data_IF_464656578688
#
_entry.id   IF_464656578688
#
_cell.length_a   1.000
_cell.length_b   1.000
_cell.length_c   1.000
_cell.angle_alpha   90.00
_cell.angle_beta   90.00
_cell.angle_gamma   90.00
#
_symmetry.space_group_name_H-M   'P 1'
#
loop_
_entity.id
_entity.type
_entity.pdbx_description
1 polymer ?
#
# COMPACT_ATOMS: atom_id res chain seq x y z
N UNK A 1 19.72 48.48 19.44
CA UNK A 1 21.32 48.32 19.49
C UNK A 1 21.73 47.05 18.97
N UNK A 2 22.60 47.12 17.82
CA UNK A 2 23.04 46.10 17.10
C UNK A 2 24.90 45.93 17.34
N UNK A 3 24.88 44.40 18.17
CA UNK A 3 26.34 43.81 18.59
C UNK A 3 26.12 42.64 18.73
N UNK A 4 26.87 41.88 18.35
CA UNK A 4 28.15 40.96 17.43
C UNK A 4 28.37 39.86 16.96
N UNK A 5 28.61 40.25 15.35
CA UNK A 5 30.32 39.10 15.50
C UNK A 5 30.85 38.42 15.66
N UNK A 6 30.23 36.87 15.16
CA UNK A 6 31.20 36.42 14.03
C UNK A 6 32.08 34.84 14.35
N UNK A 7 33.12 34.61 13.93
CA UNK A 7 32.95 32.66 13.51
C UNK A 7 34.34 31.96 13.78
N UNK A 8 33.90 30.44 14.42
CA UNK A 8 35.22 29.73 13.45
C UNK A 8 34.85 28.20 14.01
N UNK A 9 34.70 27.51 13.33
CA UNK A 9 35.79 26.81 12.37
C UNK A 9 36.22 25.22 13.22
N UNK A 10 36.34 24.19 12.37
CA UNK A 10 36.39 22.90 12.62
C UNK A 10 38.11 22.33 13.05
N UNK A 11 38.70 21.68 14.01
CA UNK A 11 39.82 20.91 13.97
C UNK A 11 39.78 19.22 14.18
N UNK A 12 40.65 18.88 13.13
CA UNK A 12 40.87 17.51 13.20
C UNK A 12 42.29 17.40 13.90
N UNK A 13 43.16 16.23 14.01
CA UNK A 13 43.19 15.03 13.66
C UNK A 13 43.89 14.08 14.37
N UNK A 14 44.11 12.45 13.70
CA UNK A 14 45.46 11.77 14.54
C UNK A 14 45.13 10.60 15.23
N UNK A 15 45.14 9.30 15.21
CA UNK A 15 46.39 8.42 15.64
C UNK A 15 45.51 7.15 14.83
N UNK A 16 46.30 6.50 13.41
CA UNK A 16 47.25 6.36 13.72
C UNK A 16 47.72 4.97 14.02
N UNK A 17 47.14 3.69 13.19
CA UNK A 17 48.23 2.79 13.48
C UNK A 17 47.76 1.72 12.43
N UNK A 18 48.80 1.41 10.98
CA UNK A 18 48.97 0.73 10.20
C UNK A 18 49.39 -1.16 10.85
N UNK A 19 48.35 -2.33 10.95
CA UNK A 19 49.26 -3.39 11.03
C UNK A 19 48.66 -4.17 10.07
N UNK A 20 49.25 -4.91 8.92
CA UNK A 20 50.20 -5.90 8.91
C UNK A 20 49.93 -7.17 9.02
N UNK A 21 49.49 -7.81 7.57
CA UNK A 21 49.29 -9.30 6.91
C UNK A 21 49.19 -10.33 7.99
N UNK A 22 48.70 -11.35 7.87
CA UNK A 22 49.16 -12.76 7.57
C UNK A 22 48.34 -13.52 7.27
N UNK A 23 47.93 -14.24 5.77
CA UNK A 23 46.96 -15.11 5.52
C UNK A 23 48.05 -16.52 6.18
N UNK A 24 47.53 -17.99 6.72
CA UNK A 24 47.95 -18.88 6.52
C UNK A 24 47.28 -19.60 5.21
N UNK A 25 47.84 -20.43 4.32
CA UNK A 25 47.50 -21.22 3.27
C UNK A 25 47.92 -22.54 3.98
N UNK A 26 46.40 -23.29 3.96
CA UNK A 26 46.88 -24.78 4.06
C UNK A 26 47.60 -25.97 3.23
N UNK A 27 48.05 -27.10 3.53
CA UNK A 27 48.74 -27.66 1.98
C UNK A 27 47.86 -29.44 2.30
N UNK A 28 47.78 -30.13 0.98
CA UNK A 28 48.01 -30.97 0.56
C UNK A 28 47.04 -32.27 1.19
N UNK A 29 46.38 -33.18 0.18
CA UNK A 29 47.33 -33.50 -0.30
C UNK A 29 46.77 -35.24 -1.55
N UNK A 30 46.64 -34.40 -2.90
CA UNK A 30 46.99 -35.39 -4.04
C UNK A 30 46.12 -36.69 -3.83
N UNK A 31 45.82 -37.33 -5.13
CA UNK A 31 45.18 -37.69 -6.13
C UNK A 31 44.53 -39.40 -6.22
N UNK A 32 44.70 -39.56 -7.74
CA UNK A 32 44.00 -40.95 -7.91
C UNK A 32 42.45 -40.70 -7.95
N UNK A 33 41.61 -41.55 -9.32
CA UNK A 33 42.29 -41.60 -10.80
C UNK A 33 41.33 -41.86 -11.88
N UNK A 34 42.17 -41.37 -13.12
CA UNK A 34 40.95 -41.34 -14.09
C UNK A 34 41.15 -42.36 -15.03
N UNK A 35 39.83 -43.46 -15.02
CA UNK A 35 39.67 -44.56 -16.08
C UNK A 35 38.63 -44.19 -16.68
N UNK A 36 38.76 -43.93 -18.11
CA UNK A 36 37.66 -44.16 -19.26
C UNK A 36 36.71 -45.08 -19.75
N UNK A 37 35.89 -45.16 -20.95
CA UNK A 37 35.24 -45.87 -21.69
C UNK A 37 33.78 -46.27 -20.85
N UNK A 38 33.12 -45.63 -21.65
CA UNK A 38 31.57 -46.11 -22.20
C UNK A 38 30.87 -44.96 -22.81
N UNK A 39 30.73 -45.06 -23.85
CA UNK A 39 29.30 -44.43 -24.61
C UNK A 39 28.11 -45.27 -24.93
N UNK A 40 27.37 -45.33 -24.07
CA UNK A 40 25.59 -46.21 -24.16
C UNK A 40 24.85 -44.48 -24.15
N UNK A 41 24.44 -44.30 -25.83
CA UNK A 41 22.95 -43.58 -26.34
C UNK A 41 21.78 -44.24 -25.21
N UNK A 42 20.55 -43.78 -25.44
CA UNK A 42 19.57 -44.00 -25.05
C UNK A 42 18.46 -42.94 -24.54
N UNK A 43 17.27 -42.65 -24.25
CA UNK A 43 16.59 -41.80 -25.27
C UNK A 43 15.44 -40.24 -24.67
N UNK A 44 15.36 -39.34 -25.15
CA UNK A 44 14.72 -38.31 -24.53
C UNK A 44 13.32 -38.81 -23.89
N UNK A 45 13.12 -38.93 -22.56
CA UNK A 45 11.87 -38.96 -21.86
C UNK A 45 11.31 -37.18 -22.12
N UNK A 46 10.49 -37.36 -22.40
CA UNK A 46 9.41 -35.51 -22.90
C UNK A 46 8.47 -36.12 -21.10
N UNK A 47 9.21 -36.14 -19.70
CA UNK A 47 8.19 -36.22 -18.77
C UNK A 47 8.55 -34.74 -18.07
N UNK A 48 7.72 -33.83 -18.79
CA UNK A 48 7.45 -32.57 -17.92
C UNK A 48 7.39 -32.58 -16.52
N UNK A 49 8.74 -32.29 -16.07
CA UNK A 49 8.15 -31.95 -14.24
C UNK A 49 7.37 -30.84 -14.14
N UNK A 50 6.53 -31.14 -13.78
CA UNK A 50 5.22 -30.05 -13.58
C UNK A 50 5.65 -29.08 -12.43
N UNK A 51 6.49 -28.37 -12.66
CA UNK A 51 6.45 -27.18 -11.94
C UNK A 51 5.39 -26.93 -10.93
N UNK A 52 5.36 -27.75 -9.62
CA UNK A 52 4.22 -27.00 -8.54
C UNK A 52 4.33 -25.14 -9.23
N UNK A 53 2.96 -24.79 -9.93
CA UNK A 53 2.98 -23.23 -10.17
C UNK A 53 2.94 -22.77 -8.64
N UNK A 54 4.56 -21.96 -7.83
CA UNK A 54 4.51 -21.47 -6.79
C UNK A 54 3.39 -20.77 -6.44
N UNK A 55 2.61 -20.74 -5.47
CA UNK A 55 1.84 -19.96 -5.53
C UNK A 55 2.14 -18.29 -5.16
N UNK A 56 2.06 -17.48 -6.36
CA UNK A 56 3.18 -16.07 -6.30
C UNK A 56 2.10 -15.48 -5.07
N UNK A 57 3.49 -15.09 -4.18
CA UNK A 57 3.21 -14.48 -2.90
C UNK A 57 2.15 -13.99 -2.25
N UNK A 58 1.69 -15.03 -1.57
CA UNK A 58 0.74 -14.10 0.09
C UNK A 58 1.41 -13.56 0.96
N UNK A 59 1.77 -12.20 0.12
CA UNK A 59 2.24 -11.06 1.19
C UNK A 59 1.39 -10.69 2.48
N UNK A 60 1.94 -11.45 3.87
CA UNK A 60 1.66 -10.91 5.03
C UNK A 60 1.41 -9.88 4.88
N UNK A 61 -0.03 -9.69 5.33
CA UNK A 61 -0.31 -7.93 5.35
C UNK A 61 0.02 -7.51 6.57
N UNK A 62 0.53 -6.08 6.72
CA UNK A 62 0.68 -4.95 7.47
C UNK A 62 -0.11 -5.13 8.86
N UNK A 63 0.62 -5.27 9.82
CA UNK A 63 -0.26 -5.04 11.50
C UNK A 63 -1.46 -4.61 11.30
N UNK A 64 -2.36 -5.26 11.35
CA UNK A 64 -3.72 -5.30 11.62
C UNK A 64 -4.15 -4.16 12.58
N UNK A 65 -4.17 -2.94 12.83
CA UNK A 65 -4.66 -1.83 13.72
C UNK A 65 -6.02 -2.08 13.36
N UNK A 66 -6.95 -2.39 14.69
CA UNK A 66 -8.50 -2.52 14.47
C UNK A 66 -9.32 -0.84 14.36
N UNK A 67 -9.76 -1.15 13.21
CA UNK A 67 -10.84 0.27 13.03
C UNK A 67 -11.97 0.72 13.34
N UNK A 68 -11.49 1.46 15.21
CA UNK A 68 -12.56 1.90 15.51
C UNK A 68 -13.41 3.07 14.78
N UNK A 69 -14.57 3.19 14.35
CA UNK A 69 -15.30 4.64 13.90
C UNK A 69 -16.00 5.11 15.35
N UNK A 70 -15.64 6.16 15.46
CA UNK A 70 -16.30 6.95 16.72
C UNK A 70 -18.21 7.12 16.59
N UNK A 71 -18.18 7.61 15.04
CA UNK A 71 -19.51 7.91 14.79
C UNK A 71 -19.73 6.75 13.12
N UNK A 72 -20.80 5.92 12.76
CA UNK A 72 -21.23 5.47 11.79
C UNK A 72 -21.97 6.16 10.66
N UNK A 73 -23.08 7.04 11.55
CA UNK A 73 -24.15 7.70 10.87
C UNK A 73 -23.62 9.03 9.90
N UNK A 74 -24.17 9.08 8.58
CA UNK A 74 -23.06 10.67 8.20
C UNK A 74 -24.09 11.84 9.02
N UNK A 75 -23.06 13.22 8.70
CA UNK A 75 -23.92 14.58 9.55
C UNK A 75 -24.65 14.89 8.56
N UNK A 76 -26.25 14.58 8.84
CA UNK A 76 -26.87 15.07 7.81
C UNK A 76 -27.36 16.81 8.28
N UNK A 77 -28.08 17.70 7.21
CA UNK A 77 -28.12 19.02 7.16
C UNK A 77 -29.45 18.78 7.95
N UNK A 78 -29.62 19.85 8.76
CA UNK A 78 -30.97 20.53 9.29
C UNK A 78 -32.13 20.45 8.39
N UNK A 79 -32.86 19.48 9.33
CA UNK A 79 -34.80 19.53 7.91
C UNK A 79 -34.96 19.55 6.38
N UNK A 80 -32.91 18.32 6.24
CA UNK A 80 -32.95 17.67 5.36
C UNK A 80 -33.89 16.74 5.00
N UNK A 81 -34.65 15.75 6.21
CA UNK A 81 -35.72 15.07 6.29
C UNK A 81 -37.27 15.52 5.69
N UNK A 82 -37.20 16.94 6.15
CA UNK A 82 -38.53 17.70 5.88
C UNK A 82 -38.34 18.18 4.65
N UNK A 83 -37.88 18.75 3.85
CA UNK A 83 -37.73 19.23 2.61
C UNK A 83 -36.46 18.48 1.29
N UNK A 84 -37.36 18.54 0.33
CA UNK A 84 -36.03 17.50 -0.45
C UNK A 84 -35.13 19.04 -1.35
N UNK A 85 -35.96 19.83 -1.24
CA UNK A 85 -35.08 21.13 -1.82
C UNK A 85 -33.80 21.81 -0.88
N UNK A 86 -33.90 21.07 0.26
CA UNK A 86 -32.62 21.07 1.15
C UNK A 86 -31.89 19.63 1.50
N UNK A 87 -30.75 19.66 0.87
CA UNK A 87 -30.09 18.77 0.31
C UNK A 87 -29.10 18.31 1.53
N UNK A 88 -29.13 17.09 1.95
CA UNK A 88 -28.47 16.24 2.56
C UNK A 88 -26.90 17.15 3.59
N UNK A 89 -26.51 17.57 2.32
CA UNK A 89 -25.19 17.91 2.31
C UNK A 89 -25.12 18.73 3.96
N UNK A 90 -23.81 18.24 5.09
CA UNK A 90 -23.84 19.29 6.31
C UNK A 90 -23.63 20.58 5.36
N UNK A 91 -24.40 21.60 6.48
CA UNK A 91 -24.18 22.96 6.65
C UNK A 91 -24.38 23.48 7.45
N UNK A 92 -23.21 24.38 8.49
CA UNK A 92 -23.37 24.90 10.13
C UNK A 92 -24.91 25.75 9.87
N UNK A 93 -25.79 25.73 11.16
CA UNK A 93 -26.61 26.23 11.10
C UNK A 93 -26.76 27.56 11.27
N UNK A 94 -26.82 28.79 11.17
CA UNK A 94 -26.70 30.21 11.47
C UNK A 94 -27.76 30.74 12.66
N UNK A 95 -28.95 29.92 12.06
CA UNK A 95 -30.90 31.23 12.38
C UNK A 95 -30.09 31.00 13.96
N UNK A 96 -31.07 32.64 14.43
CA UNK A 96 -31.01 33.05 16.40
C UNK A 96 -31.71 31.53 17.05
N UNK A 97 -32.79 31.20 15.95
CA UNK A 97 -33.49 30.40 17.34
C UNK A 97 -33.54 28.80 16.87
N UNK A 98 -32.58 28.38 15.89
CA UNK A 98 -32.28 27.34 15.45
C UNK A 98 -31.73 26.45 16.85
N UNK A 99 -32.64 24.58 16.57
CA UNK A 99 -31.99 24.22 17.92
C UNK A 99 -30.86 23.80 17.93
N UNK A 100 -30.64 22.93 16.73
CA UNK A 100 -29.41 22.61 16.44
C UNK A 100 -27.78 23.33 17.10
N UNK A 101 -27.89 24.80 16.56
CA UNK A 101 -26.87 26.00 16.70
C UNK A 101 -26.96 25.60 18.31
N UNK A 102 -27.95 25.73 18.72
CA UNK A 102 -27.97 26.02 20.44
C UNK A 102 -27.86 24.65 21.03
N UNK A 103 -27.62 23.41 20.83
CA UNK A 103 -27.18 22.04 21.32
C UNK A 103 -28.72 21.70 22.27
N UNK A 104 -29.82 21.43 21.98
CA UNK A 104 -30.69 21.55 22.38
C UNK A 104 -30.84 19.19 22.83
N UNK A 105 -30.62 18.78 23.33
CA UNK A 105 -31.03 17.70 23.77
C UNK A 105 -32.34 17.20 21.99
N UNK A 106 -31.83 15.46 21.86
CA UNK A 106 -32.54 15.36 20.96
C UNK A 106 -32.33 15.44 19.39
N UNK A 107 -31.72 17.04 19.62
CA UNK A 107 -31.69 17.17 17.51
C UNK A 107 -29.98 16.73 17.53
N UNK A 108 -29.94 16.48 16.32
CA UNK A 108 -28.65 15.93 15.46
C UNK A 108 -27.73 16.46 15.82
N UNK A 109 -26.68 15.87 15.98
CA UNK A 109 -24.87 16.19 16.01
C UNK A 109 -24.61 17.18 15.27
N UNK A 110 -23.67 18.07 16.02
CA UNK A 110 -23.30 19.09 15.20
C UNK A 110 -21.48 18.42 14.64
N UNK A 111 -20.75 18.38 13.72
CA UNK A 111 -19.58 18.11 13.20
C UNK A 111 -18.58 18.88 14.04
N UNK A 112 -17.71 17.91 14.69
CA UNK A 112 -16.59 18.77 15.73
C UNK A 112 -15.39 17.61 15.77
N UNK A 113 -14.21 18.43 16.29
CA UNK A 113 -12.85 17.29 15.61
C UNK A 113 -12.93 16.55 16.66
N UNK A 114 -13.47 16.42 17.48
CA UNK A 114 -13.39 15.59 18.56
C UNK A 114 -14.17 13.90 17.97
N UNK A 115 -15.00 13.55 16.89
CA UNK A 115 -15.03 12.96 16.26
C UNK A 115 -14.13 12.22 15.35
N UNK A 116 -13.17 12.81 15.42
CA UNK A 116 -12.05 12.47 14.42
C UNK A 116 -11.20 10.69 14.57
N UNK A 117 -10.83 10.57 13.54
CA UNK A 117 -10.28 9.01 14.03
C UNK A 117 -9.24 8.70 14.03
N UNK A 118 -8.31 7.38 14.70
CA UNK A 118 -7.15 7.56 14.95
C UNK A 118 -6.24 7.92 13.64
N UNK A 119 -5.12 8.64 13.81
CA UNK A 119 -4.37 8.82 13.40
C UNK A 119 -4.19 7.97 12.30
N UNK A 120 -3.65 7.04 12.56
CA UNK A 120 -2.80 6.02 11.98
C UNK A 120 -3.58 4.85 11.21
N UNK A 121 -5.11 5.10 11.76
CA UNK A 121 -6.14 4.33 10.95
C UNK A 121 -6.80 4.95 9.98
N UNK A 122 -6.72 6.69 9.75
CA UNK A 122 -7.25 7.14 8.96
C UNK A 122 -7.45 6.87 7.48
N UNK A 123 -8.33 6.44 6.75
CA UNK A 123 -8.51 6.81 5.29
C UNK A 123 -8.43 4.95 4.93
N UNK A 124 -8.07 3.66 5.92
CA UNK A 124 -8.11 2.49 5.71
C UNK A 124 -9.30 1.77 5.68
N UNK A 125 -9.46 1.17 4.39
CA UNK A 125 -10.58 0.11 4.25
C UNK A 125 -10.25 -0.89 4.96
N UNK A 126 -11.73 -1.40 5.31
CA UNK A 126 -12.00 -2.80 6.56
C UNK A 126 -10.97 -4.02 5.44
N UNK A 127 -10.00 -3.76 4.52
CA UNK A 127 -9.04 -5.21 4.32
C UNK A 127 -7.59 -4.60 4.83
N UNK A 128 -7.39 -3.15 5.24
CA UNK A 128 -6.58 -3.19 6.20
C UNK A 128 -5.44 -2.18 4.95
N UNK A 129 -6.07 -1.82 4.17
CA UNK A 129 -4.85 -0.99 2.97
C UNK A 129 -5.91 0.06 3.00
N UNK A 130 -5.04 1.20 2.58
CA UNK A 130 -5.28 2.77 1.86
C UNK A 130 -5.91 2.51 0.93
N UNK A 131 -6.56 2.95 -0.16
CA UNK A 131 -6.79 3.11 -1.70
C UNK A 131 -6.10 3.83 -2.02
N UNK A 132 -5.98 3.70 -3.53
CA UNK A 132 -4.84 4.37 -4.03
C UNK A 132 -5.78 4.79 -5.75
N UNK A 133 -6.32 5.56 -6.46
CA UNK A 133 -6.62 5.88 -7.56
C UNK A 133 -5.59 5.29 -8.70
N UNK A 134 -6.04 4.36 -9.39
CA UNK A 134 -5.31 4.42 -10.76
C UNK A 134 -6.23 4.86 -12.29
N UNK A 135 -5.53 5.40 -12.69
CA UNK A 135 -5.75 5.70 -14.21
C UNK A 135 -5.34 4.97 -15.51
N UNK A 136 -3.89 4.56 -14.94
CA UNK A 136 -2.79 3.86 -16.10
C UNK A 136 -1.71 2.80 -15.83
N UNK A 137 -1.79 2.45 -16.60
CA UNK A 137 -0.61 0.52 -16.11
C UNK A 137 0.60 1.39 -15.44
N UNK A 138 1.20 2.61 -15.86
CA UNK A 138 2.22 3.41 -15.13
C UNK A 138 2.03 3.80 -13.80
N UNK A 139 0.96 3.77 -13.31
CA UNK A 139 0.76 3.85 -11.92
C UNK A 139 0.35 2.91 -11.10
N UNK A 140 0.11 1.67 -11.63
CA UNK A 140 0.33 0.61 -11.03
C UNK A 140 1.87 0.11 -10.60
N UNK A 141 2.60 0.31 -11.26
CA UNK A 141 4.42 0.46 -11.17
C UNK A 141 4.75 0.97 -9.90
N UNK A 142 4.05 2.49 -9.45
CA UNK A 142 4.45 2.96 -8.58
C UNK A 142 4.09 2.33 -7.26
N UNK A 143 2.97 1.29 -7.35
CA UNK A 143 2.47 0.70 -5.81
C UNK A 143 3.27 -0.91 -5.71
N UNK A 144 4.56 -0.94 -6.80
CA UNK A 144 5.61 -1.66 -6.47
C UNK A 144 6.17 -2.22 -5.19
N UNK A 145 6.30 -0.54 -4.49
CA UNK A 145 7.29 -0.87 -3.48
C UNK A 145 6.14 -1.22 -1.96
N UNK A 146 5.36 -0.50 -2.29
CA UNK A 146 3.74 0.14 -1.48
C UNK A 146 2.87 -0.73 -1.15
N UNK A 147 2.96 -2.03 -1.81
CA UNK A 147 2.14 -3.59 -2.43
C UNK A 147 1.11 -3.68 -0.52
N UNK A 148 1.97 -3.84 0.63
CA UNK A 148 1.22 -4.00 1.61
C UNK A 148 0.57 -2.97 2.19
N UNK A 149 0.53 -1.21 1.85
CA UNK A 149 0.01 -0.34 2.57
C UNK A 149 -1.04 0.10 1.55
N UNK A 150 -0.90 0.24 0.25
CA UNK A 150 -2.01 0.19 -0.54
C UNK A 150 -2.74 -0.71 -1.22
N UNK A 151 -3.76 -0.57 -1.51
CA UNK A 151 -5.10 -1.39 -2.85
C UNK A 151 -4.97 -0.25 -3.87
N UNK A 152 -4.70 -0.69 -5.25
CA UNK A 152 -5.39 0.04 -6.15
C UNK A 152 -6.77 -0.42 -6.57
N UNK A 153 -7.73 1.39 -6.56
CA UNK A 153 -8.56 1.01 -7.12
C UNK A 153 -8.74 1.96 -8.17
N UNK A 154 -8.87 1.13 -9.75
CA UNK A 154 -9.38 1.41 -11.40
C UNK A 154 -10.68 3.19 -10.98
N UNK A 155 -9.49 3.92 -11.96
CA UNK A 155 -11.15 4.72 -11.78
C UNK A 155 -12.08 4.65 -12.73
N UNK A 156 -12.99 5.18 -12.81
CA UNK A 156 -14.53 5.37 -13.46
C UNK A 156 -14.15 5.43 -14.96
N UNK A 157 -13.22 6.14 -15.24
CA UNK A 157 -13.13 6.62 -16.58
C UNK A 157 -12.03 5.95 -17.62
N UNK A 158 -11.63 4.89 -16.71
CA UNK A 158 -11.04 3.98 -17.46
C UNK A 158 -11.33 2.74 -18.36
N UNK A 159 -11.16 2.45 -19.76
CA UNK A 159 -12.26 1.74 -21.10
C UNK A 159 -12.09 0.38 -20.31
N UNK A 160 -12.36 -0.55 -20.95
CA UNK A 160 -12.69 -1.97 -20.77
C UNK A 160 -11.22 -2.13 -21.11
N UNK A 161 -10.59 -1.86 -22.60
CA UNK A 161 -8.98 -2.79 -22.57
C UNK A 161 -8.15 -1.91 -21.72
N UNK A 162 -8.18 -1.43 -21.31
CA UNK A 162 -7.22 -0.54 -20.61
C UNK A 162 -7.04 -0.80 -18.64
N UNK A 163 -8.64 -1.65 -18.54
CA UNK A 163 -8.73 -2.22 -17.44
C UNK A 163 -8.20 -3.74 -17.41
N UNK A 164 -8.11 -4.56 -18.27
CA UNK A 164 -7.89 -5.41 -18.78
C UNK A 164 -5.92 -5.36 -18.42
N UNK A 165 -5.69 -4.78 -18.84
CA UNK A 165 -4.03 -4.24 -19.31
C UNK A 165 -3.64 -3.88 -17.01
N UNK A 166 -4.05 -3.10 -16.84
CA UNK A 166 -4.32 -2.44 -15.28
C UNK A 166 -4.02 -4.07 -14.84
N UNK A 167 -4.96 -4.98 -14.87
CA UNK A 167 -5.39 -6.30 -14.01
C UNK A 167 -4.63 -7.21 -14.38
N UNK A 168 -3.95 -7.59 -15.45
CA UNK A 168 -2.86 -8.30 -15.86
C UNK A 168 -1.50 -7.88 -15.13
N UNK A 169 -1.02 -6.45 -15.40
CA UNK A 169 0.07 -6.11 -14.92
C UNK A 169 0.11 -5.95 -12.83
N UNK A 170 -1.14 -5.82 -12.61
CA UNK A 170 -1.31 -5.71 -11.16
C UNK A 170 -1.19 -7.36 -10.63
N UNK A 171 -1.41 -8.44 -11.46
CA UNK A 171 -1.50 -9.60 -11.12
C UNK A 171 0.25 -9.98 -11.17
N UNK A 172 1.06 -9.45 -11.93
CA UNK A 172 2.52 -9.90 -12.27
C UNK A 172 3.07 -9.15 -10.90
N UNK A 173 2.57 -7.50 -10.47
CA UNK A 173 3.47 -7.43 -9.04
C UNK A 173 2.50 -7.34 -8.04
N UNK A 174 1.63 -8.30 -7.63
CA UNK A 174 0.85 -9.17 -6.71
C UNK A 174 0.17 -7.62 -6.13
N UNK A 175 -0.46 -7.00 -6.72
CA UNK A 175 -1.14 -5.65 -6.10
C UNK A 175 -2.75 -5.87 -5.91
N UNK A 176 -3.12 -5.58 -4.92
CA UNK A 176 -4.32 -6.10 -4.64
C UNK A 176 -5.03 -4.88 -5.55
N UNK A 177 -6.33 -5.22 -6.30
CA UNK A 177 -7.18 -3.89 -6.67
C UNK A 177 -8.50 -4.72 -5.83
N UNK A 178 -9.02 -3.29 -5.88
CA UNK A 178 -10.53 -2.74 -5.20
C UNK A 178 -11.72 -3.56 -5.88
N UNK A 179 -11.88 -3.35 -7.32
CA UNK A 179 -12.58 -3.41 -7.99
C UNK A 179 -12.65 -4.10 -9.44
N UNK A 180 -12.02 -5.87 -9.47
CA UNK A 180 -11.42 -6.90 -10.44
C UNK A 180 -12.58 -6.70 -11.59
N UNK A 181 -13.97 -6.77 -11.04
CA UNK A 181 -15.07 -7.29 -12.33
C UNK A 181 -15.71 -6.21 -12.89
N UNK A 182 -15.68 -5.07 -12.53
CA UNK A 182 -15.89 -3.35 -13.02
C UNK A 182 -15.64 -3.98 -14.57
N UNK A 183 -16.90 -3.77 -15.34
CA UNK A 183 -16.82 -3.73 -16.89
C UNK A 183 -16.08 -4.95 -17.75
N UNK A 184 -15.83 -5.92 -17.21
CA UNK A 184 -15.40 -7.19 -18.03
C UNK A 184 -16.35 -8.36 -17.27
N UNK A 185 -17.78 -8.33 -18.16
CA UNK A 185 -18.33 -9.21 -18.12
C UNK A 185 -17.93 -10.29 -19.33
N UNK A 186 -17.40 -11.40 -19.12
CA UNK A 186 -17.86 -12.24 -20.29
C UNK A 186 -18.85 -12.97 -20.40
N UNK A 187 -19.20 -12.92 -21.98
CA UNK A 187 -20.75 -13.27 -22.13
C UNK A 187 -20.77 -14.86 -21.46
N UNK A 188 -22.03 -15.28 -20.89
CA UNK A 188 -22.44 -16.55 -20.46
C UNK A 188 -23.46 -16.63 -21.71
#
# INVERSE_FOLDING_TARGET
MPAATAPSLPCSPLTCTLIFDASPAVPGPKGFAISPVSPAYLPNAPGACAMPSMPIFATAMAVKIPIVKKRTNKFKRHQSDRYHSVKEAWRKPKGIDNRVRRRFKGQTAMPKIGYGSNKKTRHLLPNGLKKFLVNNVREVDLLLMHNKSFAAEIAHNVSSRNRTAILERAKVLGVKVTNPAARLRSEE
#
